data_IF_037694074092
#
_entry.id   IF_037694074092
#
_cell.length_a   1.000
_cell.length_b   1.000
_cell.length_c   1.000
_cell.angle_alpha   90.00
_cell.angle_beta   90.00
_cell.angle_gamma   90.00
#
_symmetry.space_group_name_H-M   'P 1'
#
loop_
_entity.id
_entity.type
_entity.pdbx_description
1 polymer ?
#
# COMPACT_ATOMS: atom_id res chain seq x y z
N UNK A 1 17.75 -2.13 5.68
CA UNK A 1 18.21 -0.98 5.66
C UNK A 1 16.91 -0.23 6.29
N UNK A 2 17.66 1.28 6.64
CA UNK A 2 16.94 1.81 7.62
C UNK A 2 16.37 3.05 6.84
N UNK A 3 15.22 3.86 6.72
CA UNK A 3 14.54 4.11 5.83
C UNK A 3 13.44 5.32 6.96
N UNK A 4 13.26 6.66 6.74
CA UNK A 4 11.85 7.43 7.32
C UNK A 4 10.69 6.94 7.31
N UNK A 5 10.05 6.96 7.87
CA UNK A 5 8.33 6.85 7.80
C UNK A 5 8.14 8.49 7.20
N UNK A 6 8.25 8.63 7.65
CA UNK A 6 7.55 10.48 7.03
C UNK A 6 8.71 11.60 6.33
N UNK A 7 8.69 11.95 5.13
CA UNK A 7 10.09 12.70 4.56
C UNK A 7 8.87 14.07 4.51
N UNK A 8 9.24 15.07 4.47
CA UNK A 8 8.90 16.59 4.29
C UNK A 8 10.06 16.88 3.07
N UNK A 9 9.17 17.25 1.63
CA UNK A 9 10.01 17.61 0.24
C UNK A 9 9.77 18.10 0.15
N UNK A 10 10.04 20.14 -0.87
CA UNK A 10 9.24 20.60 -1.13
C UNK A 10 8.29 21.06 -0.89
N UNK A 11 7.86 21.19 0.54
CA UNK A 11 6.19 21.69 1.48
C UNK A 11 5.56 20.72 0.72
N UNK A 12 5.48 19.49 0.86
CA UNK A 12 4.81 18.13 0.34
C UNK A 12 5.44 16.85 1.74
N UNK A 13 4.03 16.50 2.19
CA UNK A 13 4.72 15.16 2.93
C UNK A 13 4.69 14.33 2.32
N UNK A 14 5.62 12.99 2.67
CA UNK A 14 5.33 11.22 1.97
C UNK A 14 5.60 10.58 3.12
N UNK A 15 4.72 9.57 3.09
CA UNK A 15 4.76 8.31 3.83
C UNK A 15 5.71 7.12 3.48
N UNK A 16 5.60 6.29 4.29
CA UNK A 16 6.87 5.20 4.09
C UNK A 16 6.20 4.01 5.05
N UNK A 17 5.14 4.16 5.84
CA UNK A 17 4.77 3.49 6.39
C UNK A 17 4.51 1.83 6.64
N UNK A 18 4.93 0.93 7.19
CA UNK A 18 4.28 0.03 7.27
C UNK A 18 4.69 -0.83 8.57
N UNK A 19 3.71 -1.18 9.09
CA UNK A 19 4.42 -1.58 10.70
C UNK A 19 4.67 -2.98 10.90
N UNK A 20 3.97 -3.93 10.09
CA UNK A 20 4.49 -5.22 9.60
C UNK A 20 5.47 -5.05 9.13
N UNK A 21 5.74 -4.77 8.18
CA UNK A 21 7.51 -5.00 7.67
C UNK A 21 8.57 -4.29 8.38
N UNK A 22 8.39 -2.99 9.56
CA UNK A 22 9.15 -2.26 10.26
C UNK A 22 9.47 -3.69 11.24
N UNK A 23 8.30 -4.48 11.96
CA UNK A 23 8.55 -5.47 12.68
C UNK A 23 8.79 -7.23 12.38
N UNK A 24 8.71 -7.15 11.26
CA UNK A 24 9.56 -8.49 10.33
C UNK A 24 10.68 -8.52 10.52
N UNK A 25 11.50 -6.79 10.21
CA UNK A 25 12.88 -6.75 9.80
C UNK A 25 13.40 -6.38 10.85
N UNK A 26 12.77 -6.59 12.41
CA UNK A 26 13.29 -6.82 13.36
C UNK A 26 13.82 -8.19 14.04
N UNK A 27 13.42 -9.21 13.01
CA UNK A 27 14.16 -10.78 13.22
C UNK A 27 15.47 -11.11 12.46
N UNK A 28 15.57 -9.29 12.47
CA UNK A 28 17.36 -9.49 11.16
C UNK A 28 18.55 -8.87 12.00
N UNK A 29 19.46 -9.15 12.54
CA UNK A 29 20.56 -9.00 13.88
C UNK A 29 20.92 -7.89 13.52
N UNK A 30 21.12 -8.05 11.56
CA UNK A 30 21.69 -6.20 10.80
C UNK A 30 21.12 -5.19 10.81
N UNK A 31 20.03 -5.27 11.38
CA UNK A 31 18.58 -3.70 12.04
C UNK A 31 18.71 -3.53 12.88
N UNK A 32 19.17 -2.57 12.99
CA UNK A 32 19.00 -1.53 14.42
C UNK A 32 17.64 -1.92 15.32
N UNK A 33 17.75 -1.53 16.48
CA UNK A 33 16.81 -2.34 18.05
C UNK A 33 16.11 -1.25 17.52
N UNK A 34 14.90 -1.22 17.87
CA UNK A 34 13.37 0.07 18.04
C UNK A 34 14.03 0.49 19.25
N UNK A 35 14.26 1.46 19.60
CA UNK A 35 14.47 2.70 20.74
C UNK A 35 12.94 2.36 21.19
N UNK A 36 12.72 2.65 22.48
CA UNK A 36 11.77 2.73 22.96
C UNK A 36 10.61 4.15 22.64
N UNK A 37 11.03 5.15 22.33
CA UNK A 37 10.60 6.05 21.71
C UNK A 37 10.10 6.23 20.15
N UNK A 38 11.14 5.13 19.51
CA UNK A 38 10.63 4.55 18.07
C UNK A 38 9.41 3.96 18.55
N UNK A 39 9.48 2.90 19.44
CA UNK A 39 8.20 1.80 19.35
C UNK A 39 6.75 2.93 19.62
N UNK A 40 6.88 3.88 20.61
CA UNK A 40 5.76 4.70 21.19
C UNK A 40 5.34 5.83 19.46
N UNK A 41 6.37 6.24 19.04
CA UNK A 41 5.95 6.86 17.94
C UNK A 41 5.21 5.90 16.55
N UNK A 42 5.66 5.03 16.52
CA UNK A 42 4.93 3.69 15.85
C UNK A 42 3.49 3.39 15.93
N UNK A 43 3.29 3.37 17.94
CA UNK A 43 2.33 2.64 18.52
C UNK A 43 1.10 4.00 17.93
N UNK A 44 1.84 5.48 18.46
CA UNK A 44 1.03 6.93 17.85
C UNK A 44 0.38 6.46 16.76
N UNK A 45 1.16 6.52 15.56
CA UNK A 45 0.18 6.33 14.21
C UNK A 45 -0.03 5.27 14.41
N UNK A 46 -0.37 3.92 14.79
CA UNK A 46 -1.83 2.95 14.92
C UNK A 46 -2.70 3.16 15.66
N UNK A 47 -2.50 4.25 16.22
CA UNK A 47 -3.61 4.85 17.22
C UNK A 47 -4.44 5.69 16.34
N UNK A 48 -4.00 6.67 15.76
CA UNK A 48 -4.46 7.65 14.60
C UNK A 48 -4.93 6.61 13.73
N UNK A 49 -4.44 5.91 13.24
CA UNK A 49 -5.04 4.99 12.32
C UNK A 49 -6.30 4.66 12.71
N UNK A 50 -6.44 4.46 13.68
CA UNK A 50 -7.64 3.36 14.33
C UNK A 50 -8.83 4.60 14.67
N UNK A 51 -8.93 5.81 14.67
CA UNK A 51 -9.41 7.22 15.27
C UNK A 51 -10.25 7.47 14.19
N UNK A 52 -11.63 7.17 14.53
CA UNK A 52 -12.65 7.53 13.59
C UNK A 52 -12.28 9.28 12.50
N UNK A 53 -12.06 9.90 13.58
CA UNK A 53 -11.76 11.19 13.00
C UNK A 53 -10.29 11.24 11.38
N UNK A 54 -9.66 10.47 11.82
CA UNK A 54 -9.04 10.27 10.39
C UNK A 54 -8.64 8.99 9.60
N UNK A 55 -10.12 8.11 9.55
CA UNK A 55 -10.56 6.81 9.09
C UNK A 55 -11.51 7.37 8.12
N UNK A 56 -11.16 6.81 6.82
CA UNK A 56 -12.55 6.49 6.12
C UNK A 56 -12.72 4.98 6.04
N UNK A 57 -13.67 4.57 6.59
CA UNK A 57 -14.15 2.90 6.03
C UNK A 57 -14.84 2.96 4.53
N UNK A 58 -14.76 2.57 4.00
CA UNK A 58 -15.24 2.40 2.69
C UNK A 58 -15.86 0.91 1.86
N UNK A 59 -16.91 0.68 1.43
CA UNK A 59 -17.29 -0.76 1.10
C UNK A 59 -17.50 -0.27 -0.47
N UNK A 60 -16.25 -1.61 -0.90
CA UNK A 60 -16.74 -1.42 -2.71
C UNK A 60 -17.33 -2.38 -3.19
N UNK A 61 -18.17 -2.05 -3.86
CA UNK A 61 -19.25 -2.84 -4.71
C UNK A 61 -18.57 -2.98 -6.07
N UNK A 62 -19.16 -4.05 -6.71
CA UNK A 62 -19.05 -4.52 -7.74
C UNK A 62 -19.09 -3.67 -9.24
N UNK A 63 -17.49 -2.49 -9.59
CA UNK A 63 -17.40 -1.58 -10.65
C UNK A 63 -17.32 -0.49 -10.10
N UNK A 64 -16.88 -0.35 -8.11
CA UNK A 64 -16.62 1.00 -8.08
C UNK A 64 -14.60 0.80 -8.31
N UNK A 65 -13.89 1.67 -8.00
CA UNK A 65 -12.72 2.01 -8.30
C UNK A 65 -12.27 2.99 -7.24
N UNK A 66 -11.23 2.46 -6.18
CA UNK A 66 -10.58 3.34 -4.83
C UNK A 66 -9.21 3.86 -5.95
N UNK A 67 -9.07 4.98 -5.71
CA UNK A 67 -7.72 5.70 -6.28
C UNK A 67 -6.90 6.37 -5.01
N UNK A 68 -6.28 5.66 -4.60
CA UNK A 68 -5.20 6.42 -3.30
C UNK A 68 -3.88 7.03 -4.08
N UNK A 69 -3.55 8.07 -3.12
CA UNK A 69 -2.37 8.30 -3.22
C UNK A 69 -1.63 7.73 -2.41
N UNK A 70 -0.80 6.95 -2.94
CA UNK A 70 0.40 5.72 -1.88
C UNK A 70 1.53 6.87 -0.50
N UNK A 71 1.14 7.68 -0.94
CA UNK A 71 2.22 8.73 -0.25
C UNK A 71 1.72 9.83 0.90
N UNK A 72 0.32 9.82 0.99
CA UNK A 72 -0.05 10.36 1.97
C UNK A 72 -1.71 9.55 2.35
N UNK A 73 -2.27 8.91 1.83
CA UNK A 73 -3.23 7.67 2.60
C UNK A 73 -2.41 7.01 2.77
N UNK A 74 -2.34 6.02 3.99
CA UNK A 74 -2.31 4.66 4.73
C UNK A 74 -3.57 4.13 4.25
N UNK A 75 -3.44 2.95 4.32
CA UNK A 75 -5.03 1.88 3.83
C UNK A 75 -4.78 0.91 3.99
N UNK A 76 -5.94 -0.20 4.86
CA UNK A 76 -5.89 -1.50 5.28
C UNK A 76 -7.28 -1.98 4.34
N UNK A 77 -7.34 -3.22 5.30
CA UNK A 77 -8.81 -3.69 5.04
C UNK A 77 -9.08 -4.63 6.03
N UNK A 78 -10.48 -4.68 6.57
CA UNK A 78 -11.04 -5.83 7.40
C UNK A 78 -10.77 -6.81 7.14
N UNK A 79 -10.89 -7.92 7.79
CA UNK A 79 -11.16 -9.27 8.25
C UNK A 79 -12.19 -9.73 7.02
N UNK A 80 -12.12 -10.40 6.48
CA UNK A 80 -13.80 -10.89 5.15
C UNK A 80 -13.33 -12.36 5.48
N UNK A 81 -14.17 -13.44 5.16
CA UNK A 81 -14.37 -14.60 5.01
C UNK A 81 -14.89 -14.85 3.54
N UNK A 82 -14.03 -15.35 3.02
CA UNK A 82 -14.34 -16.20 1.75
C UNK A 82 -15.34 -17.43 1.57
N UNK A 83 -16.04 -16.98 0.34
CA UNK A 83 -17.26 -17.83 0.29
C UNK A 83 -16.93 -19.25 -0.55
N UNK A 84 -17.32 -20.40 -0.20
CA UNK A 84 -16.86 -21.68 -0.69
C UNK A 84 -16.93 -21.54 -1.79
N UNK A 85 -17.91 -21.22 -2.76
CA UNK A 85 -18.58 -20.73 -3.84
C UNK A 85 -17.75 -19.85 -4.45
N UNK A 86 -16.68 -20.19 -5.67
CA UNK A 86 -15.66 -18.95 -6.19
C UNK A 86 -16.23 -17.77 -6.85
N UNK A 87 -17.44 -18.09 -7.01
CA UNK A 87 -18.06 -16.67 -8.07
C UNK A 87 -18.75 -15.91 -6.97
N UNK A 88 -18.61 -15.89 -5.36
CA UNK A 88 -19.13 -15.22 -4.58
C UNK A 88 -17.72 -14.56 -3.84
N UNK A 89 -16.81 -14.68 -4.03
CA UNK A 89 -15.47 -14.52 -3.40
C UNK A 89 -15.01 -12.93 -3.90
N UNK A 90 -14.40 -12.15 -3.07
CA UNK A 90 -13.85 -10.89 -3.70
C UNK A 90 -12.73 -11.17 -4.14
N UNK A 91 -13.11 -10.11 -5.39
CA UNK A 91 -12.32 -10.24 -6.75
C UNK A 91 -11.31 -9.08 -6.86
N UNK A 92 -10.51 -8.19 -6.44
CA UNK A 92 -9.73 -6.37 -6.58
C UNK A 92 -8.45 -6.51 -7.55
N UNK A 93 -8.54 -6.49 -8.65
CA UNK A 93 -7.50 -5.68 -9.36
C UNK A 93 -6.62 -4.68 -9.09
N UNK A 94 -5.30 -5.19 -8.63
CA UNK A 94 -5.07 -3.85 -8.60
C UNK A 94 -3.50 -3.53 -9.31
N UNK A 95 -3.72 -1.88 -9.74
CA UNK A 95 -2.79 -1.05 -10.00
C UNK A 95 -2.00 -0.20 -9.73
N UNK A 96 -0.67 -0.06 -10.16
CA UNK A 96 0.49 0.92 -9.73
C UNK A 96 0.71 1.76 -10.30
N UNK A 97 0.35 3.38 -10.34
CA UNK A 97 0.13 4.13 -11.29
C UNK A 97 1.22 5.17 -10.60
N UNK A 98 2.11 5.53 -11.82
CA UNK A 98 3.20 6.39 -11.83
C UNK A 98 2.68 7.55 -12.69
N UNK A 99 2.70 8.70 -12.40
CA UNK A 99 2.45 10.44 -12.98
C UNK A 99 3.21 10.83 -12.85
N UNK A 100 4.21 11.70 -14.00
CA UNK A 100 4.80 12.39 -13.62
C UNK A 100 4.66 13.92 -13.08
N UNK A 101 3.60 14.15 -12.20
CA UNK A 101 3.55 14.59 -10.79
C UNK A 101 4.29 14.10 -9.72
N UNK A 102 4.56 13.23 -9.70
CA UNK A 102 5.44 12.22 -9.28
C UNK A 102 7.12 11.99 -9.27
N UNK A 103 7.30 12.66 -10.54
CA UNK A 103 8.69 12.65 -10.96
C UNK A 103 9.76 13.59 -10.16
N UNK A 104 9.27 14.60 -8.92
CA UNK A 104 9.77 15.44 -8.03
C UNK A 104 9.73 14.82 -6.62
N UNK A 105 10.44 13.31 -6.23
CA UNK A 105 9.97 12.87 -5.26
C UNK A 105 11.94 12.40 -4.35
N UNK A 106 11.52 11.96 -2.86
CA UNK A 106 12.70 12.27 -1.92
C UNK A 106 13.61 11.12 -2.31
N UNK A 107 14.82 11.24 -2.20
CA UNK A 107 16.03 10.57 -2.40
C UNK A 107 15.83 8.81 -1.68
N UNK A 108 15.25 9.41 -0.51
CA UNK A 108 15.74 7.80 0.42
C UNK A 108 13.85 7.31 0.04
N UNK A 109 13.02 7.06 -1.08
CA UNK A 109 12.15 6.61 -1.76
C UNK A 109 12.80 6.03 -2.85
N UNK A 110 14.00 6.44 -3.34
CA UNK A 110 14.23 5.85 -4.64
C UNK A 110 14.60 4.51 -4.94
N UNK A 111 14.46 3.29 -4.26
CA UNK A 111 14.66 2.44 -3.82
C UNK A 111 12.61 1.58 -4.53
N UNK A 112 11.69 2.37 -3.72
CA UNK A 112 10.61 2.14 -4.02
C UNK A 112 9.99 2.37 -5.44
N UNK A 113 10.74 2.87 -5.98
CA UNK A 113 11.02 2.84 -7.58
C UNK A 113 11.60 1.84 -8.37
N UNK A 114 12.57 1.38 -7.94
CA UNK A 114 13.60 0.30 -8.55
C UNK A 114 12.51 -0.91 -9.34
N UNK A 115 11.64 -1.16 -8.37
CA UNK A 115 10.81 -2.67 -8.94
C UNK A 115 10.13 -2.19 -10.44
N UNK A 116 9.14 -0.92 -10.51
CA UNK A 116 8.42 -0.43 -11.12
C UNK A 116 9.28 0.15 -12.42
N UNK A 117 10.77 0.60 -12.38
CA UNK A 117 11.70 0.60 -13.40
C UNK A 117 12.14 -0.33 -14.28
N UNK A 118 12.29 -1.62 -13.27
CA UNK A 118 12.88 -2.66 -14.02
C UNK A 118 11.60 -3.67 -14.83
N UNK A 119 10.39 -3.31 -14.20
CA UNK A 119 9.36 -3.49 -14.84
C UNK A 119 8.25 -3.08 -16.19
N UNK A 120 9.12 -1.37 -16.47
CA UNK A 120 8.63 -0.85 -17.26
C UNK A 120 9.79 -0.74 -18.34
N UNK A 121 11.27 -1.18 -18.20
CA UNK A 121 12.34 -1.78 -18.91
C UNK A 121 11.92 -3.07 -19.40
N UNK A 122 11.16 -4.33 -18.36
CA UNK A 122 11.00 -5.63 -19.16
C UNK A 122 9.43 -5.95 -18.95
N UNK A 123 8.55 -5.47 -19.35
CA UNK A 123 7.40 -5.93 -18.86
C UNK A 123 6.93 -7.39 -19.57
N UNK A 124 6.36 -7.83 -18.30
CA UNK A 124 5.58 -9.03 -18.14
C UNK A 124 4.15 -9.35 -18.83
N UNK A 125 3.45 -10.23 -19.37
CA UNK A 125 2.55 -10.41 -19.81
C UNK A 125 1.18 -10.66 -18.45
N UNK A 126 0.37 -9.54 -17.95
CA UNK A 126 -0.50 -9.79 -16.75
C UNK A 126 -0.84 -11.64 -16.62
N UNK A 127 -0.24 -11.43 -14.88
CA UNK A 127 -0.63 -13.16 -14.23
C UNK A 127 -2.27 -13.31 -14.66
N UNK A 128 -2.89 -12.44 -15.23
CA UNK A 128 -4.39 -12.89 -15.35
C UNK A 128 -5.14 -12.38 -16.99
N UNK A 129 -5.36 -13.23 -17.12
CA UNK A 129 -6.18 -13.45 -18.76
C UNK A 129 -7.48 -12.53 -18.88
N UNK A 130 -7.27 -11.35 -19.38
CA UNK A 130 -8.24 -10.40 -18.84
C UNK A 130 -9.67 -10.82 -19.94
N UNK A 131 -9.16 -11.24 -21.06
CA UNK A 131 -10.28 -12.27 -22.55
C UNK A 131 -11.35 -13.24 -21.57
N UNK A 132 -11.40 -14.01 -20.60
CA UNK A 132 -12.13 -14.65 -19.72
C UNK A 132 -13.06 -14.04 -18.66
N UNK A 133 -12.51 -13.07 -18.25
CA UNK A 133 -13.59 -12.19 -17.87
C UNK A 133 -14.96 -11.49 -18.05
N UNK A 134 -15.54 -12.33 -19.27
CA UNK A 134 -16.66 -11.98 -19.85
C UNK A 134 -18.53 -12.63 -19.66
N UNK A 135 -18.48 -12.81 -18.82
CA UNK A 135 -19.92 -13.12 -18.04
C UNK A 135 -19.79 -12.89 -16.63
N UNK A 136 -19.63 -11.84 -16.00
CA UNK A 136 -20.99 -11.68 -14.97
C UNK A 136 -21.64 -10.62 -15.00
N UNK A 137 -22.66 -11.28 -15.85
CA UNK A 137 -24.23 -10.53 -15.69
C UNK A 137 -24.46 -9.99 -14.06
N UNK A 138 -25.16 -8.83 -14.09
CA UNK A 138 -25.55 -8.53 -13.14
C UNK A 138 -27.53 -9.34 -13.22
N UNK A 139 -27.50 -10.00 -12.18
CA UNK A 139 -28.53 -10.26 -11.70
C UNK A 139 -29.20 -8.98 -11.00
#
# INVERSE_FOLDING_TARGET
>A
YVSPVFIWHKGRMFNRFNRNFINTAQRFNEVPRLTPLQIEALDSIATLCADPAFRLDMVLERGDMQFVNNYCVLHSRTAFEDYDDENRRRHLLRLWLRTPAFADYPAALRDRYEDMDRWQASPRPPSYNFVTMKEVTTH
#
